data_IF_016486918378
#
_entry.id   IF_016486918378
#
_cell.length_a   1.000
_cell.length_b   1.000
_cell.length_c   1.000
_cell.angle_alpha   90.00
_cell.angle_beta   90.00
_cell.angle_gamma   90.00
#
_symmetry.space_group_name_H-M   'P 1'
#
loop_
_entity.id
_entity.type
_entity.pdbx_description
1 polymer ?
#
# COMPACT_ATOMS: atom_id res chain seq x y z
N UNK A 1 14.98 -20.90 -43.29
CA UNK A 1 15.60 -21.33 -42.02
C UNK A 1 14.15 -19.96 -41.14
N UNK A 2 13.68 -20.77 -40.17
CA UNK A 2 13.04 -19.64 -39.39
C UNK A 2 12.22 -20.39 -37.83
N UNK A 3 12.97 -21.30 -37.07
CA UNK A 3 12.55 -21.70 -36.40
C UNK A 3 12.60 -20.81 -34.85
N UNK A 4 12.59 -19.40 -35.02
CA UNK A 4 13.12 -18.62 -33.94
C UNK A 4 11.93 -17.46 -33.53
N UNK A 5 11.06 -17.67 -34.37
CA UNK A 5 9.66 -17.15 -33.90
C UNK A 5 8.62 -17.67 -32.89
N UNK A 6 8.55 -19.20 -33.34
CA UNK A 6 8.35 -19.84 -32.45
C UNK A 6 8.33 -20.20 -30.80
N UNK A 7 9.43 -19.65 -30.92
CA UNK A 7 10.02 -19.52 -29.17
C UNK A 7 9.85 -18.58 -28.41
N UNK A 8 9.67 -17.66 -28.96
CA UNK A 8 9.33 -15.91 -28.88
C UNK A 8 7.60 -15.88 -28.47
N UNK A 9 6.86 -16.67 -29.38
CA UNK A 9 5.58 -16.55 -29.34
C UNK A 9 4.64 -17.47 -27.77
N UNK A 10 5.64 -18.77 -27.25
CA UNK A 10 5.23 -19.67 -26.56
C UNK A 10 5.40 -18.85 -25.23
N UNK A 11 7.19 -18.14 -25.00
CA UNK A 11 7.76 -17.29 -23.83
C UNK A 11 6.17 -16.32 -23.33
N UNK A 12 5.83 -15.70 -24.75
CA UNK A 12 4.69 -14.61 -24.83
C UNK A 12 3.43 -15.25 -23.86
N UNK A 13 3.13 -16.25 -24.28
CA UNK A 13 1.70 -17.06 -23.88
C UNK A 13 1.87 -17.49 -22.48
N UNK A 14 2.98 -17.96 -22.05
CA UNK A 14 3.38 -18.01 -20.66
C UNK A 14 3.44 -16.97 -19.69
N UNK A 15 3.79 -16.03 -19.88
CA UNK A 15 4.06 -14.63 -19.23
C UNK A 15 2.45 -13.78 -19.09
N UNK A 16 1.87 -14.21 -20.41
CA UNK A 16 0.19 -13.57 -19.86
C UNK A 16 -0.38 -14.51 -19.04
N UNK A 17 -0.14 -16.12 -19.11
CA UNK A 17 -0.69 -16.95 -18.30
C UNK A 17 -0.20 -16.76 -16.59
N UNK A 18 1.05 -16.00 -16.59
CA UNK A 18 1.52 -16.11 -15.13
C UNK A 18 0.82 -14.80 -14.57
N UNK A 19 0.62 -13.87 -15.81
CA UNK A 19 0.01 -12.03 -15.27
C UNK A 19 -1.26 -12.45 -15.03
N UNK A 20 -2.19 -12.90 -15.73
CA UNK A 20 -3.28 -13.56 -15.58
C UNK A 20 -3.62 -14.22 -13.67
N UNK A 21 -2.86 -15.04 -13.34
CA UNK A 21 -2.94 -15.50 -12.26
C UNK A 21 -2.34 -14.86 -11.19
N UNK A 22 -1.97 -13.50 -11.11
CA UNK A 22 -1.72 -12.36 -10.18
C UNK A 22 -3.01 -11.49 -10.05
N UNK A 23 -3.84 -11.36 -10.85
CA UNK A 23 -4.83 -10.24 -11.26
C UNK A 23 -6.02 -11.15 -10.61
N UNK A 24 -6.51 -10.46 -9.14
CA UNK A 24 -7.61 -11.04 -8.59
C UNK A 24 -9.04 -11.54 -9.55
N UNK A 25 -9.04 -10.43 -10.32
CA UNK A 25 -10.30 -9.99 -10.55
C UNK A 25 -10.73 -10.87 -12.02
N UNK A 26 -9.54 -11.74 -12.27
CA UNK A 26 -9.80 -12.91 -13.93
C UNK A 26 -9.27 -14.08 -13.39
N UNK A 27 -8.68 -13.88 -11.94
CA UNK A 27 -8.78 -15.77 -11.77
C UNK A 27 -9.75 -16.67 -11.77
N UNK A 28 -10.86 -15.58 -11.45
CA UNK A 28 -11.89 -16.54 -11.87
C UNK A 28 -12.57 -16.52 -13.31
N UNK A 29 -12.06 -16.04 -14.22
CA UNK A 29 -12.52 -15.91 -15.69
C UNK A 29 -11.93 -16.76 -16.35
N UNK A 30 -12.45 -17.83 -17.04
CA UNK A 30 -12.15 -19.01 -18.38
C UNK A 30 -11.05 -18.50 -18.79
N UNK A 31 -11.92 -17.42 -19.68
CA UNK A 31 -10.92 -16.65 -20.73
C UNK A 31 -10.87 -15.27 -20.74
N UNK A 32 -9.82 -14.67 -20.92
CA UNK A 32 -9.51 -13.56 -21.22
C UNK A 32 -8.52 -13.49 -22.05
N UNK A 33 -8.97 -11.57 -22.91
CA UNK A 33 -7.66 -11.92 -24.19
C UNK A 33 -6.69 -10.87 -23.67
N UNK A 34 -5.80 -11.07 -24.26
CA UNK A 34 -4.54 -10.54 -23.69
C UNK A 34 -4.44 -9.22 -23.63
N UNK A 35 -5.50 -8.22 -24.37
CA UNK A 35 -5.50 -6.80 -24.16
C UNK A 35 -5.88 -6.48 -22.78
N UNK A 36 -7.20 -7.80 -22.61
CA UNK A 36 -7.53 -7.19 -21.10
C UNK A 36 -6.74 -7.82 -19.98
N UNK A 37 -6.32 -8.69 -20.61
CA UNK A 37 -5.26 -8.97 -19.07
C UNK A 37 -4.07 -7.75 -19.02
N UNK A 38 -3.60 -7.15 -19.54
CA UNK A 38 -2.79 -6.10 -20.00
C UNK A 38 -3.53 -4.80 -19.48
N UNK A 39 -4.85 -4.54 -19.54
CA UNK A 39 -5.43 -3.44 -19.19
C UNK A 39 -5.76 -3.53 -17.53
N UNK A 40 -6.07 -4.83 -17.25
CA UNK A 40 -6.41 -5.29 -15.95
C UNK A 40 -5.10 -4.89 -15.04
N UNK A 41 -3.86 -5.64 -15.81
CA UNK A 41 -2.76 -5.25 -15.04
C UNK A 41 -2.61 -4.05 -14.55
N UNK A 42 -2.53 -2.90 -15.43
CA UNK A 42 -2.77 -1.77 -15.39
C UNK A 42 -3.37 -0.83 -13.87
N UNK A 43 -4.39 -1.58 -14.36
CA UNK A 43 -5.35 -0.84 -13.05
C UNK A 43 -4.89 -1.50 -11.71
N UNK A 44 -4.76 -2.97 -11.52
CA UNK A 44 -4.18 -3.63 -10.30
C UNK A 44 -2.70 -2.70 -9.98
N UNK A 45 -2.08 -2.22 -10.62
CA UNK A 45 -0.87 -1.46 -10.05
C UNK A 45 -1.28 -0.88 -9.64
N UNK A 46 -2.01 0.46 -10.55
CA UNK A 46 -2.49 1.56 -9.60
C UNK A 46 -3.13 1.82 -8.15
N UNK A 47 -4.02 0.13 -8.45
CA UNK A 47 -4.85 0.27 -7.05
C UNK A 47 -3.56 0.03 -5.93
N UNK A 48 -2.57 -0.86 -6.59
CA UNK A 48 -1.45 -1.32 -5.41
C UNK A 48 -0.40 -0.11 -4.91
N UNK A 49 -0.58 1.08 -5.96
CA UNK A 49 0.21 2.47 -5.88
C UNK A 49 -0.33 2.97 -4.51
N UNK A 50 -2.14 3.09 -5.43
CA UNK A 50 -2.77 4.00 -4.04
C UNK A 50 -2.34 3.51 -2.51
N UNK A 51 -3.08 2.44 -2.81
CA UNK A 51 -2.86 1.40 -1.38
C UNK A 51 -1.73 1.50 -0.53
N UNK A 52 -0.52 1.58 -1.03
CA UNK A 52 0.98 1.87 -0.21
C UNK A 52 0.62 3.34 0.08
N UNK A 53 0.44 4.25 -0.83
CA UNK A 53 0.37 5.77 -0.41
C UNK A 53 -0.19 5.96 0.86
N UNK A 54 -1.45 5.57 1.06
CA UNK A 54 -2.54 6.02 1.91
C UNK A 54 -2.37 5.07 3.02
N UNK A 55 -1.34 4.43 3.16
CA UNK A 55 -0.59 3.18 3.96
C UNK A 55 0.43 3.85 5.03
N UNK A 56 1.14 4.67 3.54
CA UNK A 56 2.15 5.69 4.26
C UNK A 56 1.94 6.76 5.14
N UNK A 57 0.84 7.50 4.40
CA UNK A 57 0.58 8.71 4.99
C UNK A 57 -0.44 8.36 6.20
N UNK A 58 -1.08 7.33 6.84
CA UNK A 58 -1.70 6.60 7.58
C UNK A 58 0.01 6.48 9.01
N UNK A 59 0.18 6.01 8.49
CA UNK A 59 1.14 5.42 9.73
C UNK A 59 2.56 7.11 10.35
N UNK A 60 2.29 7.76 9.33
CA UNK A 60 2.86 9.09 9.26
C UNK A 60 2.35 9.85 9.97
N UNK A 61 1.38 9.78 9.80
CA UNK A 61 0.09 10.45 10.76
C UNK A 61 0.06 10.20 11.98
N UNK A 62 0.16 8.99 12.26
CA UNK A 62 -0.02 8.08 13.86
C UNK A 62 1.10 8.55 14.81
N UNK A 63 2.46 8.31 13.69
CA UNK A 63 3.68 8.79 14.46
C UNK A 63 3.66 10.24 14.99
N UNK A 64 2.87 10.96 14.26
CA UNK A 64 2.79 12.63 14.72
C UNK A 64 1.69 12.81 15.84
N UNK A 65 0.87 11.78 15.71
CA UNK A 65 0.27 11.91 17.14
C UNK A 65 0.79 11.89 18.22
N UNK A 66 1.44 11.15 18.67
CA UNK A 66 2.34 10.05 19.43
C UNK A 66 3.19 11.22 19.87
N UNK A 67 4.19 12.36 18.94
CA UNK A 67 4.72 12.69 19.48
C UNK A 67 3.94 14.33 20.16
N UNK A 68 3.03 14.57 19.72
CA UNK A 68 2.15 15.97 20.24
C UNK A 68 1.36 15.55 21.83
N UNK A 69 1.31 14.09 22.38
CA UNK A 69 0.41 14.01 23.92
C UNK A 69 1.70 14.01 24.66
N UNK A 70 2.93 14.18 24.27
CA UNK A 70 3.74 14.27 25.68
C UNK A 70 4.34 15.31 26.02
N UNK A 71 4.17 16.55 25.45
CA UNK A 71 4.47 18.03 26.06
C UNK A 71 4.12 18.89 27.15
N UNK A 72 2.84 18.24 27.47
CA UNK A 72 2.05 18.82 28.66
C UNK A 72 1.81 17.92 30.08
N UNK A 73 3.04 17.89 30.76
CA UNK A 73 3.21 17.71 31.98
C UNK A 73 4.05 19.15 32.46
N UNK A 74 3.38 20.33 32.75
CA UNK A 74 3.64 21.28 33.91
C UNK A 74 3.42 20.49 35.03
N UNK A 75 4.55 20.46 36.27
CA UNK A 75 4.63 19.86 37.45
C UNK A 75 3.33 21.30 38.20
N UNK A 76 2.13 21.16 38.56
CA UNK A 76 1.50 21.61 39.81
C UNK A 76 2.11 21.66 40.63
N UNK A 77 2.71 22.31 41.45
CA UNK A 77 3.48 22.74 42.41
C UNK A 77 2.38 23.25 43.70
N UNK A 78 2.20 22.71 44.69
CA UNK A 78 1.10 22.92 45.57
C UNK A 78 2.15 24.41 45.79
N UNK A 79 0.79 25.72 46.32
CA UNK A 79 1.09 26.91 47.18
C UNK A 79 1.14 26.24 48.16
N UNK A 80 1.77 26.38 49.39
CA UNK A 80 2.09 25.98 50.81
C UNK A 80 1.67 27.20 51.59
N UNK A 81 0.75 27.65 51.84
CA UNK A 81 0.09 28.79 52.94
C UNK A 81 1.08 28.76 53.82
N UNK A 82 1.98 29.59 53.69
CA UNK A 82 2.94 30.09 55.15
C UNK A 82 1.66 31.37 55.33
N UNK A 83 1.05 30.85 56.30
CA UNK A 83 0.16 31.21 56.97
C UNK A 83 0.72 32.09 58.59
N UNK A 84 1.21 32.88 58.42
CA UNK A 84 1.93 33.61 59.86
C UNK A 84 1.08 33.21 60.94
N UNK A 85 1.86 32.91 61.80
CA UNK A 85 1.18 32.43 63.30
C UNK A 85 2.16 33.27 64.40
N UNK A 86 2.04 34.96 64.92
CA UNK A 86 2.21 35.44 66.00
C UNK A 86 3.75 35.25 66.65
#
# INVERSE_FOLDING_TARGET
MTRTSSKKAKTTQMELKKLKSLLPSLQQKSSSSPMEIVMETIRYIRQLEDQLIDRFQLDLSSSLSDVSMNSSLSPSIPLQDIGNSK
#
